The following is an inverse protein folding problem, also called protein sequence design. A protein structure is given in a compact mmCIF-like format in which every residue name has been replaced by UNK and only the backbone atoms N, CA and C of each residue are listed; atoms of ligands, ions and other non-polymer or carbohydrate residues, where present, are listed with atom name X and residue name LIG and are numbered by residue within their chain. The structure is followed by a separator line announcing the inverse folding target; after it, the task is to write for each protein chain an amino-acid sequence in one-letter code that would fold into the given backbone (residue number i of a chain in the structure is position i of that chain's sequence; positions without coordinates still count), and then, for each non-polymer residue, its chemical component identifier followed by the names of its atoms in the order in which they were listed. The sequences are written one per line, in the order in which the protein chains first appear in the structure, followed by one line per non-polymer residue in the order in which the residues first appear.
data_IF_950439845266
#
_entry.id   IF_950439845266
#
_cell.length_a   1.000
_cell.length_b   1.000
_cell.length_c   1.000
_cell.angle_alpha   90.00
_cell.angle_beta   90.00
_cell.angle_gamma   90.00
#
_symmetry.space_group_name_H-M   'P 1'
#
loop_
_entity.id
_entity.type
_entity.pdbx_description
1 polymer ?
#
# COMPACT_ATOMS: atom_id res chain seq x y z
N UNK A 1 -14.69 1.83 13.30
CA UNK A 1 -15.99 3.01 13.32
C UNK A 1 -16.53 3.32 14.66
N UNK A 2 -16.73 2.44 15.14
CA UNK A 2 -17.92 3.43 16.64
C UNK A 2 -16.91 4.28 17.32
N UNK A 3 -16.07 3.99 17.93
CA UNK A 3 -14.51 4.52 18.72
C UNK A 3 -14.50 6.00 17.94
N UNK A 4 -14.49 6.00 17.12
CA UNK A 4 -14.10 7.06 16.33
C UNK A 4 -15.52 8.54 15.89
N UNK A 5 -16.26 7.81 15.80
CA UNK A 5 -18.01 8.72 15.94
C UNK A 5 -17.91 9.30 17.27
N UNK A 6 -17.04 8.67 18.32
CA UNK A 6 -17.48 8.88 19.60
C UNK A 6 -16.51 9.92 20.20
N UNK A 7 -15.35 9.55 19.92
CA UNK A 7 -13.90 10.99 20.05
C UNK A 7 -13.96 12.00 19.30
N UNK A 8 -14.26 11.77 17.69
CA UNK A 8 -14.04 13.16 17.40
C UNK A 8 -14.88 13.42 16.40
N UNK A 9 -16.12 12.75 16.81
CA UNK A 9 -17.61 13.34 15.38
C UNK A 9 -17.66 14.71 15.78
N UNK A 10 -18.19 15.27 16.86
CA UNK A 10 -18.36 16.74 16.83
C UNK A 10 -17.71 17.30 17.66
N UNK A 11 -16.68 17.09 18.52
CA UNK A 11 -15.83 17.67 19.43
C UNK A 11 -14.73 19.37 18.96
N UNK A 12 -14.62 18.48 17.90
CA UNK A 12 -13.89 19.66 16.57
C UNK A 12 -14.41 20.70 16.38
N UNK A 13 -15.63 20.65 16.12
CA UNK A 13 -16.29 21.87 15.73
C UNK A 13 -16.96 22.28 16.38
N UNK A 14 -16.46 22.84 17.95
CA UNK A 14 -17.17 23.53 19.05
C UNK A 14 -16.71 24.78 18.77
N UNK A 15 -17.91 25.51 19.10
CA UNK A 15 -17.85 27.36 18.57
C UNK A 15 -16.82 27.64 20.02
N UNK A 16 -16.99 27.21 20.90
CA UNK A 16 -16.07 27.84 22.20
C UNK A 16 -14.50 27.35 21.83
N UNK A 17 -14.08 26.46 21.06
CA UNK A 17 -12.96 26.05 21.11
C UNK A 17 -12.25 26.85 19.81
N UNK A 18 -11.06 27.25 19.55
CA UNK A 18 -10.51 27.97 18.63
C UNK A 18 -9.59 26.73 17.85
N UNK A 19 -9.05 25.72 18.06
CA UNK A 19 -8.12 25.05 17.49
C UNK A 19 -8.25 23.50 18.64
N UNK A 20 -8.44 22.54 18.35
CA UNK A 20 -8.25 21.04 18.91
C UNK A 20 -7.21 20.03 17.97
N UNK A 21 -6.76 19.28 18.58
CA UNK A 21 -5.91 17.86 18.26
C UNK A 21 -6.06 17.07 19.07
N UNK A 22 -6.21 15.94 18.55
CA UNK A 22 -6.29 14.70 19.17
C UNK A 22 -4.59 14.13 19.00
N UNK A 23 -3.71 14.25 20.20
CA UNK A 23 -2.69 14.24 20.01
C UNK A 23 -2.10 12.20 20.50
N UNK A 24 -2.98 11.79 21.46
CA UNK A 24 -3.19 10.07 21.44
C UNK A 24 -3.99 9.92 22.15
N UNK A 25 -4.20 8.32 21.96
CA UNK A 25 -5.37 7.87 22.55
C UNK A 25 -5.06 6.13 23.87
N UNK A 26 -5.25 6.08 25.00
CA UNK A 26 -4.66 4.87 25.56
C UNK A 26 -6.11 4.34 25.30
N UNK A 27 -5.46 2.93 24.27
CA UNK A 27 -6.46 1.73 24.76
C UNK A 27 -6.36 1.13 25.69
N UNK A 28 -7.54 0.02 26.13
CA UNK A 28 -7.20 -0.71 27.10
C UNK A 28 -7.58 -2.30 26.24
N UNK A 29 -6.50 -2.92 27.18
CA UNK A 29 -6.42 -4.54 26.35
C UNK A 29 -7.46 -5.37 26.36
N UNK A 30 -8.25 -5.02 26.74
CA UNK A 30 -9.49 -5.65 26.72
C UNK A 30 -10.23 -5.60 25.58
N UNK A 31 -10.14 -3.90 24.66
CA UNK A 31 -10.32 -3.34 23.81
C UNK A 31 -9.81 -3.89 22.77
N UNK A 32 -8.85 -3.45 22.87
CA UNK A 32 -7.67 -3.85 21.73
C UNK A 32 -7.79 -5.42 21.18
N UNK A 33 -7.96 -6.22 22.61
CA UNK A 33 -8.13 -7.76 22.05
C UNK A 33 -9.61 -8.62 21.00
N UNK A 34 -10.26 -7.20 20.84
CA UNK A 34 -11.35 -7.29 20.08
C UNK A 34 -11.44 -7.37 18.38
N UNK A 35 -9.70 -7.11 18.03
CA UNK A 35 -9.24 -6.77 16.71
C UNK A 35 -8.65 -7.85 16.36
N UNK A 36 -8.60 -7.97 14.96
CA UNK A 36 -7.82 -9.27 14.48
C UNK A 36 -5.90 -8.55 14.30
N UNK A 37 -6.19 -7.43 14.61
CA UNK A 37 -4.87 -6.70 14.13
C UNK A 37 -3.68 -6.88 12.87
N UNK A 38 -2.59 -6.72 12.67
CA UNK A 38 -1.89 -6.69 11.10
C UNK A 38 -2.67 -8.34 10.95
N UNK A 39 -2.38 -8.70 9.47
CA UNK A 39 -2.89 -10.17 8.96
C UNK A 39 -1.67 -10.33 9.24
N UNK A 40 -0.47 -10.04 8.44
CA UNK A 40 1.18 -10.97 8.21
C UNK A 40 1.71 -10.66 9.91
N UNK A 41 1.80 -8.87 9.86
CA UNK A 41 2.92 -8.65 10.74
C UNK A 41 4.28 -8.63 10.20
N UNK A 42 5.32 -8.40 11.27
CA UNK A 42 6.50 -7.72 10.29
C UNK A 42 7.31 -9.45 10.32
N UNK A 43 7.16 -10.30 10.98
CA UNK A 43 7.79 -11.55 11.29
C UNK A 43 7.29 -12.32 9.72
N UNK A 44 6.23 -12.42 10.13
CA UNK A 44 5.08 -13.27 8.76
C UNK A 44 5.73 -13.13 7.58
N UNK A 45 5.52 -11.38 7.68
CA UNK A 45 6.14 -10.98 6.10
C UNK A 45 7.64 -11.03 5.76
N UNK A 46 8.66 -10.86 6.74
CA UNK A 46 10.20 -11.39 6.53
C UNK A 46 10.11 -12.62 5.81
N UNK A 47 9.14 -13.70 6.82
CA UNK A 47 9.41 -15.12 6.44
C UNK A 47 8.75 -14.77 4.87
N UNK A 48 7.57 -14.49 4.41
CA UNK A 48 7.00 -14.55 3.35
C UNK A 48 8.17 -14.25 2.26
N UNK A 49 9.25 -13.65 2.06
CA UNK A 49 9.95 -12.84 1.18
C UNK A 49 11.24 -13.37 1.26
N UNK A 50 11.27 -14.15 2.70
CA UNK A 50 13.17 -15.09 3.33
C UNK A 50 14.02 -13.25 2.99
N UNK A 51 14.00 -12.45 3.19
CA UNK A 51 14.76 -11.23 3.30
C UNK A 51 14.31 -10.59 4.95
N UNK A 52 16.21 -10.52 5.55
CA UNK A 52 16.18 -10.48 6.89
C UNK A 52 17.64 -9.37 6.67
N UNK A 53 17.98 -8.92 8.09
CA UNK A 53 19.17 -7.97 8.33
C UNK A 53 18.72 -6.94 7.76
N UNK A 54 18.29 -6.15 6.89
CA UNK A 54 18.00 -4.91 6.37
C UNK A 54 16.41 -4.44 5.69
N UNK A 55 16.46 -3.21 5.97
CA UNK A 55 15.06 -2.40 5.59
C UNK A 55 14.77 -3.38 4.12
N UNK A 56 13.11 -3.02 3.52
CA UNK A 56 12.84 -3.31 2.56
C UNK A 56 12.82 -2.01 1.93
N UNK A 57 13.36 -1.96 0.43
CA UNK A 57 13.36 -1.21 -0.24
C UNK A 57 12.07 -0.91 -1.15
N UNK A 58 11.33 0.00 -1.84
CA UNK A 58 10.22 -0.06 -2.63
C UNK A 58 10.60 1.97 -3.26
N UNK A 59 9.75 1.37 -4.41
CA UNK A 59 9.35 3.36 -5.14
C UNK A 59 7.70 2.72 -5.26
N UNK A 60 6.92 4.37 -5.48
CA UNK A 60 5.90 4.50 -6.43
C UNK A 60 6.31 4.50 -7.56
N UNK A 61 5.73 4.60 -8.57
CA UNK A 61 6.22 4.38 -10.23
C UNK A 61 5.31 5.83 -10.44
N UNK A 62 6.30 6.41 -11.18
CA UNK A 62 6.15 7.90 -12.30
C UNK A 62 5.83 7.54 -13.16
N UNK A 63 5.69 8.72 -14.24
CA UNK A 63 4.73 9.75 -13.16
C UNK A 63 3.76 9.36 -12.87
N UNK A 64 3.13 10.29 -11.46
CA UNK A 64 1.81 9.56 -11.07
C UNK A 64 0.49 9.19 -11.84
N UNK A 65 0.62 10.30 -12.91
CA UNK A 65 -0.65 9.71 -13.62
C UNK A 65 -0.06 10.04 -15.12
N UNK A 66 -0.99 9.22 -15.65
CA UNK A 66 -0.89 9.08 -17.79
C UNK A 66 0.02 8.07 -18.17
N UNK A 67 0.60 7.33 -17.61
CA UNK A 67 0.99 5.79 -17.71
C UNK A 67 -0.02 4.84 -18.39
N UNK A 68 0.14 4.16 -19.83
CA UNK A 68 -0.69 3.54 -20.15
C UNK A 68 -0.38 2.01 -19.34
N UNK A 69 -0.94 0.89 -19.29
CA UNK A 69 -0.81 -0.65 -18.53
C UNK A 69 0.88 -0.93 -18.75
N UNK A 70 0.84 -1.06 -20.21
CA UNK A 70 2.05 -1.26 -20.66
C UNK A 70 3.51 -1.59 -20.11
N UNK A 71 2.99 0.56 -20.44
CA UNK A 71 4.25 1.04 -20.06
C UNK A 71 4.57 1.30 -18.16
N UNK A 72 3.61 0.72 -17.62
CA UNK A 72 3.45 0.91 -16.47
C UNK A 72 4.06 -0.52 -16.00
N UNK A 73 3.91 -1.53 -16.47
CA UNK A 73 4.49 -2.95 -16.38
C UNK A 73 5.80 -2.78 -16.32
N UNK A 74 6.21 -1.99 -17.90
CA UNK A 74 7.87 -1.79 -17.51
C UNK A 74 8.59 -1.11 -16.81
N UNK A 75 7.74 -0.51 -16.21
CA UNK A 75 8.08 1.11 -15.15
C UNK A 75 8.43 -0.39 -14.10
N UNK A 76 7.47 -0.70 -13.73
CA UNK A 76 7.91 -2.28 -12.52
C UNK A 76 8.78 -2.64 -12.70
N UNK A 77 9.04 -3.59 -14.01
CA UNK A 77 10.34 -4.90 -14.15
C UNK A 77 11.26 -3.87 -13.86
N UNK A 78 11.70 -2.62 -14.80
CA UNK A 78 13.01 -2.25 -14.90
C UNK A 78 13.19 -2.07 -13.66
N UNK A 79 12.48 -1.20 -12.32
CA UNK A 79 12.73 -1.47 -10.56
C UNK A 79 12.90 -2.45 -9.91
N UNK A 80 11.89 -3.69 -10.04
CA UNK A 80 12.11 -4.90 -9.23
C UNK A 80 13.40 -5.70 -10.12
N UNK A 81 13.88 -5.61 -10.99
CA UNK A 81 15.02 -6.12 -11.70
C UNK A 81 16.13 -5.69 -11.27
N UNK A 82 16.01 -3.97 -11.02
CA UNK A 82 17.61 -3.24 -10.55
C UNK A 82 17.58 -3.34 -9.45
N UNK A 83 17.06 -4.21 -8.50
CA UNK A 83 17.34 -4.66 -7.12
C UNK A 83 16.39 -3.90 -6.20
N UNK A 84 15.07 -3.54 -6.61
CA UNK A 84 13.82 -3.33 -5.20
C UNK A 84 13.44 -4.40 -5.38
N UNK A 85 12.91 -4.88 -3.76
CA UNK A 85 12.05 -5.43 -3.20
C UNK A 85 10.59 -5.47 -3.53
N UNK A 86 9.99 -4.30 -3.96
CA UNK A 86 8.49 -3.82 -3.98
C UNK A 86 8.84 -2.40 -5.28
N UNK A 87 7.39 -2.80 -5.64
CA UNK A 87 7.17 -1.08 -6.88
C UNK A 87 5.46 -0.84 -6.09
N UNK A 88 4.87 -0.11 -6.18
CA UNK A 88 3.58 0.07 -5.95
C UNK A 88 2.82 1.51 -6.56
N UNK A 89 1.69 1.27 -6.77
CA UNK A 89 0.61 2.17 -7.77
C UNK A 89 0.70 3.65 -6.59
N UNK A 90 0.82 4.65 -7.47
CA UNK A 90 0.28 5.81 -6.96
C UNK A 90 -0.50 6.18 -6.24
N UNK A 91 -1.13 6.66 -5.25
CA UNK A 91 -3.01 6.48 -4.36
C UNK A 91 -3.39 7.00 -5.15
N UNK A 92 -3.42 7.57 -6.03
CA UNK A 92 -4.24 8.00 -6.98
C UNK A 92 -4.68 7.56 -8.45
N UNK A 93 -4.08 6.13 -8.47
CA UNK A 93 -4.11 5.27 -9.93
C UNK A 93 -5.41 4.25 -9.26
N UNK A 94 -6.12 4.33 -9.98
CA UNK A 94 -7.34 2.93 -9.70
C UNK A 94 -7.45 2.87 -11.00
N UNK A 95 -8.51 3.19 -11.55
CA UNK A 95 -9.17 2.96 -12.69
C UNK A 95 -9.71 3.82 -13.61
N UNK A 96 -8.51 5.01 -14.08
CA UNK A 96 -9.18 6.30 -15.22
C UNK A 96 -8.89 5.28 -16.34
N UNK A 97 -9.45 6.07 -17.57
CA UNK A 97 -9.71 6.13 -18.79
C UNK A 97 -8.37 5.80 -19.55
N UNK A 98 -7.06 6.88 -18.99
CA UNK A 98 -5.72 6.08 -20.12
C UNK A 98 -5.07 4.52 -19.30
N UNK A 99 -5.99 4.25 -18.10
CA UNK A 99 -5.16 2.57 -17.71
C UNK A 99 -6.11 2.22 -16.90
N UNK A 100 -6.89 1.68 -17.61
CA UNK A 100 -7.99 0.56 -16.70
C UNK A 100 -7.02 -0.83 -15.51
N UNK A 101 -7.76 -0.47 -14.79
CA UNK A 101 -7.42 -1.40 -13.50
C UNK A 101 -6.95 -3.01 -13.58
N UNK A 102 -7.70 -3.52 -14.32
CA UNK A 102 -7.49 -4.98 -14.91
C UNK A 102 -6.10 -5.04 -16.13
N UNK A 103 -6.17 -3.82 -16.49
CA UNK A 103 -4.67 -4.16 -17.59
C UNK A 103 -3.68 -3.78 -16.73
N UNK A 104 -3.64 -3.00 -16.38
CA UNK A 104 -2.53 -2.51 -15.15
C UNK A 104 -2.16 -3.89 -14.34
N UNK A 105 -3.27 -4.45 -13.82
CA UNK A 105 -2.98 -6.08 -12.90
C UNK A 105 -2.15 -6.82 -13.55
N UNK A 106 -2.38 -7.41 -15.04
CA UNK A 106 -2.10 -8.20 -15.27
C UNK A 106 -0.64 -8.07 -16.21
N UNK A 107 -0.75 -6.54 -16.51
CA UNK A 107 1.09 -5.93 -17.04
C UNK A 107 1.73 -6.06 -15.88
N UNK A 108 1.31 -5.64 -14.67
CA UNK A 108 2.60 -6.05 -13.35
C UNK A 108 2.62 -6.96 -12.73
N UNK A 109 1.94 -7.85 -13.11
CA UNK A 109 2.25 -9.49 -12.62
C UNK A 109 2.98 -10.14 -13.85
N UNK A 110 2.98 -9.75 -15.09
CA UNK A 110 4.07 -10.20 -16.15
C UNK A 110 5.67 -9.65 -15.47
N UNK A 111 5.33 -8.18 -15.14
CA UNK A 111 6.80 -7.89 -15.05
C UNK A 111 7.33 -8.30 -13.59
N UNK A 112 6.71 -8.61 -12.71
CA UNK A 112 7.05 -9.31 -11.19
C UNK A 112 7.18 -10.76 -11.41
N UNK A 113 6.72 -11.43 -12.39
CA UNK A 113 6.86 -12.99 -12.76
C UNK A 113 8.25 -13.34 -12.91
N UNK A 114 8.22 -11.75 -14.59
CA UNK A 114 9.58 -11.90 -15.06
C UNK A 114 10.60 -11.77 -14.15
N UNK A 115 10.88 -10.52 -12.86
CA UNK A 115 11.69 -10.24 -12.32
C UNK A 115 12.36 -11.43 -11.43
N UNK A 116 11.24 -11.66 -10.76
CA UNK A 116 11.57 -12.93 -9.66
C UNK A 116 12.08 -13.84 -11.00
N UNK A 117 11.94 -14.44 -11.48
CA UNK A 117 12.37 -15.44 -12.56
C UNK A 117 14.27 -15.09 -12.96
N UNK A 118 13.93 -13.46 -13.40
CA UNK A 118 16.08 -13.50 -13.83
C UNK A 118 16.36 -12.97 -12.31
N UNK A 119 15.96 -12.30 -10.97
CA UNK A 119 16.52 -12.06 -10.17
C UNK A 119 17.06 -13.03 -9.11
N UNK A 120 16.12 -14.09 -9.13
CA UNK A 120 15.80 -15.29 -7.94
C UNK A 120 15.24 -15.14 -7.13
N UNK A 121 14.39 -13.93 -6.76
CA UNK A 121 14.76 -13.18 -5.25
C UNK A 121 12.96 -13.18 -5.81
N UNK A 122 12.10 -13.35 -4.14
CA UNK A 122 10.68 -12.91 -4.57
C UNK A 122 10.64 -11.41 -4.49
N UNK A 123 9.37 -10.65 -5.30
CA UNK A 123 9.19 -9.35 -5.96
C UNK A 123 8.10 -9.31 -5.42
N UNK A 124 7.27 -8.07 -5.27
CA UNK A 124 5.80 -7.55 -5.14
C UNK A 124 5.97 -6.33 -5.56
N UNK A 125 4.44 -5.94 -6.35
CA UNK A 125 3.60 -5.06 -6.36
C UNK A 125 2.55 -4.32 -5.76
N UNK A 126 2.75 -3.28 -4.93
CA UNK A 126 1.43 -3.04 -4.31
C UNK A 126 0.26 -2.40 -4.89
N UNK A 127 -0.62 -3.55 -5.66
CA UNK A 127 -1.51 -2.81 -6.60
C UNK A 127 -2.96 -2.19 -5.75
N UNK A 128 -2.88 -0.94 -6.18
CA UNK A 128 -4.06 -0.28 -5.61
C UNK A 128 -5.52 -0.84 -5.88
N UNK A 129 -6.22 -1.26 -4.82
CA UNK A 129 -7.62 -2.02 -4.98
C UNK A 129 -8.59 -0.88 -4.71
N UNK A 130 -8.15 0.32 -4.15
CA UNK A 130 -9.13 1.44 -3.86
C UNK A 130 -10.68 1.95 -4.97
N UNK A 131 -11.66 1.75 -4.48
CA UNK A 131 -12.60 2.13 -5.69
C UNK A 131 -13.70 2.48 -4.74
N UNK A 132 -14.61 3.06 -5.32
CA UNK A 132 -16.06 3.76 -5.19
C UNK A 132 -17.02 2.80 -3.99
N UNK A 133 -17.05 1.56 -4.82
CA UNK A 133 -18.02 0.35 -3.88
C UNK A 133 -16.99 -0.67 -4.11
#
# INVERSE_FOLDING_TARGET
TNMFTSIVGNVFGFKALRALRLEDLRIPTSYSKTFQGPPHGIQVERDKLNKYGRPLLGCTIKPKLGLSAKNYGRAVYECLRGGLDFTKDDENVNSQPFMRWRDRFLFCAEALYKAQAETGEIKGHYLNATAGT
#
